data_IF_119166965984
#
_entry.id   IF_119166965984
#
_cell.length_a   1.000
_cell.length_b   1.000
_cell.length_c   1.000
_cell.angle_alpha   90.00
_cell.angle_beta   90.00
_cell.angle_gamma   90.00
#
_symmetry.space_group_name_H-M   'P 1'
#
loop_
_entity.id
_entity.type
_entity.pdbx_description
1 polymer ?
#
# COMPACT_ATOMS: atom_id res chain seq x y z
N UNK A 1 35.89 20.48 3.08
CA UNK A 1 34.81 20.11 3.98
C UNK A 1 35.12 19.07 4.94
N UNK A 2 34.94 19.30 6.23
CA UNK A 2 34.98 18.01 7.28
C UNK A 2 33.75 17.82 7.60
N UNK A 3 33.60 16.61 7.51
CA UNK A 3 32.71 15.90 7.99
C UNK A 3 31.70 16.05 9.17
N UNK A 4 32.89 16.71 10.12
CA UNK A 4 32.05 17.82 11.32
C UNK A 4 31.00 18.96 11.44
N UNK A 5 30.90 19.79 9.91
CA UNK A 5 30.71 20.51 9.80
C UNK A 5 28.93 20.13 8.89
N UNK A 6 28.78 19.08 8.38
CA UNK A 6 27.60 18.96 7.86
C UNK A 6 26.39 18.28 8.71
N UNK A 7 24.96 18.62 8.50
CA UNK A 7 23.88 18.24 8.80
C UNK A 7 24.04 16.54 8.78
N UNK A 8 23.14 15.99 9.40
CA UNK A 8 22.77 14.73 9.43
C UNK A 8 21.17 14.37 9.56
N UNK A 9 20.86 13.78 8.39
CA UNK A 9 19.73 13.44 8.36
C UNK A 9 19.26 11.95 8.35
N UNK A 10 18.26 11.52 8.83
CA UNK A 10 17.76 9.45 8.61
C UNK A 10 16.67 10.06 7.77
N UNK A 11 16.45 9.14 7.27
CA UNK A 11 15.23 9.16 6.18
C UNK A 11 14.57 7.91 6.09
N UNK A 12 13.49 6.90 6.12
CA UNK A 12 12.96 6.34 6.27
C UNK A 12 13.57 5.17 4.92
N UNK A 13 13.69 3.66 4.75
CA UNK A 13 13.77 3.26 2.99
C UNK A 13 13.02 2.32 3.48
N UNK A 14 12.13 2.73 2.02
CA UNK A 14 10.72 1.68 2.08
C UNK A 14 10.71 0.10 1.62
N UNK A 15 12.49 -0.14 0.78
CA UNK A 15 12.84 -1.34 0.36
C UNK A 15 13.55 -1.86 1.14
N UNK A 16 13.86 -1.26 2.12
CA UNK A 16 15.04 -2.30 3.55
C UNK A 16 14.64 -1.16 4.86
N UNK A 17 13.94 -1.68 5.42
CA UNK A 17 13.44 -0.43 7.05
C UNK A 17 14.48 -0.60 7.61
N UNK A 18 15.45 -1.73 7.57
CA UNK A 18 16.77 -2.14 8.63
C UNK A 18 17.68 -1.10 7.99
N UNK A 19 17.60 -0.28 6.82
CA UNK A 19 18.64 0.44 6.80
C UNK A 19 18.14 1.74 5.87
N UNK A 20 18.42 3.03 6.90
CA UNK A 20 17.79 4.22 6.76
C UNK A 20 18.50 4.93 5.59
N UNK A 21 18.21 5.90 5.10
CA UNK A 21 18.47 6.60 4.22
C UNK A 21 19.74 7.70 4.68
N UNK A 22 20.94 7.73 4.92
CA UNK A 22 21.76 8.66 6.05
C UNK A 22 22.17 9.80 4.60
N UNK A 23 21.20 10.69 4.71
CA UNK A 23 21.82 12.17 3.99
C UNK A 23 22.66 13.14 4.99
N UNK A 24 23.62 13.66 3.70
CA UNK A 24 24.47 14.75 4.57
C UNK A 24 24.30 16.24 3.14
N UNK A 25 24.12 16.94 4.65
CA UNK A 25 23.68 18.21 3.86
C UNK A 25 24.94 19.52 4.69
N UNK A 26 25.22 20.46 3.80
CA UNK A 26 25.83 21.83 4.50
C UNK A 26 25.21 22.15 5.75
N UNK A 27 25.67 22.88 6.89
CA UNK A 27 25.26 23.14 7.99
C UNK A 27 24.24 24.26 7.92
N UNK A 28 22.55 23.85 8.20
CA UNK A 28 21.30 24.30 8.41
C UNK A 28 20.77 23.61 7.34
N UNK A 29 21.54 23.78 6.03
CA UNK A 29 20.29 22.65 5.06
C UNK A 29 19.20 21.62 5.67
N UNK A 30 19.68 20.65 6.84
CA UNK A 30 19.10 19.48 7.26
C UNK A 30 17.69 20.01 7.77
N UNK A 31 17.59 21.18 8.67
CA UNK A 31 16.43 22.11 9.34
C UNK A 31 15.29 22.38 7.67
N UNK A 32 16.23 23.12 7.04
CA UNK A 32 15.13 23.36 5.61
C UNK A 32 15.04 22.48 4.81
N UNK A 33 15.52 20.90 4.66
CA UNK A 33 14.83 19.73 4.18
C UNK A 33 14.16 19.51 4.79
N UNK A 34 13.55 18.94 5.97
CA UNK A 34 12.38 18.49 7.03
C UNK A 34 11.90 19.96 6.81
N UNK A 35 11.52 20.92 6.70
CA UNK A 35 10.44 21.40 7.02
C UNK A 35 9.70 21.83 5.44
N UNK A 36 10.56 21.18 4.49
CA UNK A 36 10.47 21.12 3.35
C UNK A 36 9.18 20.35 3.06
N UNK A 37 10.36 19.02 3.15
CA UNK A 37 9.36 17.43 3.61
C UNK A 37 8.33 18.18 4.40
N UNK A 38 8.14 18.25 5.55
CA UNK A 38 7.14 18.63 6.56
C UNK A 38 6.03 19.54 5.28
N UNK A 39 6.25 20.02 4.44
CA UNK A 39 5.39 21.09 3.52
C UNK A 39 4.57 20.11 2.14
N UNK A 40 5.55 19.52 1.71
CA UNK A 40 5.11 18.39 0.61
C UNK A 40 4.12 17.37 1.26
N UNK A 41 4.45 16.63 2.96
CA UNK A 41 3.28 15.97 3.40
C UNK A 41 2.08 16.69 3.17
N UNK A 42 2.03 17.92 3.81
CA UNK A 42 0.49 19.16 3.96
C UNK A 42 0.13 18.85 2.53
N UNK A 43 0.94 19.12 1.56
CA UNK A 43 0.25 19.73 0.35
C UNK A 43 -0.42 18.54 -0.20
N UNK A 44 0.56 17.30 -0.22
CA UNK A 44 -0.35 15.99 -0.39
C UNK A 44 -1.19 15.63 -0.17
N UNK A 45 -1.45 15.62 1.36
CA UNK A 45 -2.73 15.39 1.96
C UNK A 45 -3.87 16.39 1.87
N UNK A 46 -3.52 17.79 1.39
CA UNK A 46 -4.77 18.62 0.64
C UNK A 46 -5.04 18.37 -0.95
N UNK A 47 -3.81 17.89 -1.38
CA UNK A 47 -4.11 17.95 -3.02
C UNK A 47 -4.76 16.84 -3.52
N UNK A 48 -3.89 15.48 -3.36
CA UNK A 48 -4.32 14.37 -3.74
C UNK A 48 -6.16 13.65 -3.65
N UNK A 49 -6.49 14.19 -2.33
CA UNK A 49 -8.41 13.89 -2.64
C UNK A 49 -9.00 14.69 -3.52
N UNK A 50 -8.17 15.99 -4.15
CA UNK A 50 -8.75 17.01 -4.73
C UNK A 50 -8.75 16.39 -6.36
N UNK A 51 -7.53 15.60 -6.85
CA UNK A 51 -7.36 15.00 -7.97
C UNK A 51 -8.05 13.67 -8.35
N UNK A 52 -8.90 13.04 -7.21
CA UNK A 52 -9.44 11.72 -7.00
C UNK A 52 -11.05 12.07 -7.22
N UNK A 53 -11.20 13.19 -6.30
CA UNK A 53 -12.63 14.08 -6.16
C UNK A 53 -13.25 14.79 -7.39
N UNK A 54 -12.27 15.01 -8.93
CA UNK A 54 -12.07 15.40 -9.92
C UNK A 54 -13.07 14.53 -11.21
N UNK A 55 -14.71 15.41 -11.47
CA UNK A 55 -15.83 15.06 -12.43
C UNK A 55 -15.21 14.06 -13.07
N UNK A 56 -14.26 14.01 -14.01
CA UNK A 56 -13.56 13.52 -15.08
C UNK A 56 -13.01 12.07 -14.25
N UNK A 57 -12.01 12.39 -12.99
CA UNK A 57 -11.64 11.18 -12.74
C UNK A 57 -12.55 10.15 -12.36
N UNK A 58 -13.56 10.81 -11.27
CA UNK A 58 -14.96 9.83 -11.30
C UNK A 58 -15.57 9.40 -12.56
N UNK A 59 -15.66 10.06 -13.26
CA UNK A 59 -16.11 9.36 -14.37
C UNK A 59 -16.03 8.41 -15.39
N UNK A 60 -14.68 8.37 -15.35
CA UNK A 60 -13.66 7.32 -15.79
C UNK A 60 -13.43 6.18 -15.44
N UNK A 61 -13.19 6.24 -13.78
CA UNK A 61 -13.23 5.21 -12.86
C UNK A 61 -14.34 4.38 -12.60
N UNK A 62 -15.64 5.11 -12.80
CA UNK A 62 -16.88 4.36 -12.71
C UNK A 62 -17.39 3.49 -14.48
N UNK A 63 -16.47 4.20 -15.47
CA UNK A 63 -16.36 3.38 -16.31
C UNK A 63 -15.35 1.71 -16.82
N UNK A 64 -14.30 2.29 -16.01
CA UNK A 64 -13.26 0.92 -15.96
C UNK A 64 -14.45 0.12 -14.76
N UNK A 65 -14.99 0.44 -13.74
CA UNK A 65 -15.49 -0.56 -12.91
C UNK A 65 -16.57 -1.05 -13.33
N UNK A 66 -17.35 -0.52 -13.96
CA UNK A 66 -18.74 -1.17 -15.04
C UNK A 66 -18.25 -1.91 -16.20
N UNK A 67 -17.41 -1.53 -17.03
CA UNK A 67 -16.60 -2.74 -17.68
C UNK A 67 -15.90 -4.09 -16.75
N UNK A 68 -15.48 -4.17 -15.81
CA UNK A 68 -14.69 -4.86 -15.11
C UNK A 68 -16.09 -5.99 -14.72
N UNK A 69 -16.98 -5.17 -14.40
CA UNK A 69 -18.48 -5.79 -13.73
C UNK A 69 -19.37 -6.36 -15.07
N UNK A 70 -19.00 -5.67 -16.29
CA UNK A 70 -20.14 -6.50 -17.32
C UNK A 70 -19.44 -7.82 -17.81
N UNK A 71 -17.70 -7.98 -17.97
CA UNK A 71 -16.73 -8.98 -17.98
C UNK A 71 -17.19 -10.00 -17.37
N UNK A 72 -16.52 -9.25 -15.83
CA UNK A 72 -16.93 -10.66 -15.16
C UNK A 72 -18.44 -11.31 -15.11
N UNK A 73 -19.69 -10.52 -15.68
CA UNK A 73 -20.78 -11.28 -15.72
C UNK A 73 -21.10 -11.40 -16.97
N UNK A 74 -20.75 -11.35 -17.91
CA UNK A 74 -20.62 -12.20 -19.41
C UNK A 74 -19.98 -13.62 -18.88
N UNK A 75 -18.71 -13.76 -18.40
CA UNK A 75 -18.30 -14.66 -18.09
C UNK A 75 -19.16 -16.08 -17.41
N UNK A 76 -19.79 -15.82 -16.59
CA UNK A 76 -20.28 -16.12 -15.53
C UNK A 76 -21.94 -16.53 -15.89
N UNK A 77 -22.37 -15.52 -16.86
CA UNK A 77 -23.93 -15.80 -17.58
C UNK A 77 -23.60 -16.93 -18.59
N UNK A 78 -21.72 -16.86 -19.47
CA UNK A 78 -21.48 -18.37 -20.25
C UNK A 78 -22.21 -19.52 -19.48
N UNK A 79 -21.29 -19.50 -18.46
CA UNK A 79 -21.45 -20.93 -17.54
C UNK A 79 -22.64 -21.29 -17.26
N UNK A 80 -23.46 -20.13 -16.65
CA UNK A 80 -25.03 -20.55 -16.33
C UNK A 80 -25.17 -20.83 -17.66
N UNK A 81 -25.42 -20.66 -18.37
CA UNK A 81 -25.66 -21.00 -19.95
C UNK A 81 -25.31 -22.02 -20.39
N UNK A 82 -24.49 -22.40 -20.52
CA UNK A 82 -23.85 -24.11 -20.62
C UNK A 82 -24.39 -24.76 -19.38
N UNK A 83 -24.47 -24.90 -18.68
CA UNK A 83 -25.06 -25.55 -17.28
C UNK A 83 -26.64 -25.57 -17.67
N UNK A 84 -27.38 -24.79 -18.01
CA UNK A 84 -28.84 -25.02 -18.59
C UNK A 84 -29.07 -26.11 -19.69
N UNK A 85 -28.26 -25.68 -20.60
CA UNK A 85 -28.69 -26.44 -22.06
C UNK A 85 -28.07 -27.61 -21.69
N UNK A 86 -27.37 -28.12 -20.22
CA UNK A 86 -26.97 -29.53 -20.17
C UNK A 86 -27.69 -29.65 -19.20
N UNK A 87 -28.96 -29.13 -18.78
CA UNK A 87 -30.49 -29.54 -17.93
C UNK A 87 -29.55 -29.26 -16.14
N UNK A 88 -29.05 -28.61 -16.03
CA UNK A 88 -28.33 -28.41 -14.85
C UNK A 88 -28.47 -26.54 -14.52
N UNK A 89 -28.28 -26.81 -12.90
CA UNK A 89 -28.31 -25.34 -12.57
C UNK A 89 -27.10 -25.09 -11.93
N UNK A 90 -26.36 -24.05 -12.25
CA UNK A 90 -25.04 -23.18 -10.83
C UNK A 90 -25.74 -22.49 -9.91
N UNK A 91 -25.40 -23.00 -8.62
CA UNK A 91 -25.71 -21.65 -7.38
C UNK A 91 -24.15 -21.50 -6.85
N UNK A 92 -23.79 -20.38 -6.89
CA UNK A 92 -22.25 -19.63 -6.65
C UNK A 92 -23.14 -18.90 -5.47
N UNK A 93 -22.94 -19.43 -3.99
CA UNK A 93 -22.98 -18.97 -2.17
C UNK A 93 -21.68 -18.81 -1.95
N UNK A 94 -21.25 -18.32 -0.40
CA UNK A 94 -20.32 -17.87 0.09
C UNK A 94 -19.64 -19.13 0.72
N UNK A 95 -20.59 -20.09 0.81
CA UNK A 95 -19.94 -21.47 0.86
C UNK A 95 -19.21 -22.34 -0.27
N UNK A 96 -19.05 -21.94 -1.50
CA UNK A 96 -19.00 -22.52 -2.41
C UNK A 96 -19.68 -22.63 -3.75
N UNK A 97 -19.63 -23.54 -4.42
CA UNK A 97 -20.47 -23.64 -6.38
C UNK A 97 -21.23 -24.77 -5.75
N UNK A 98 -22.48 -24.77 -5.91
CA UNK A 98 -23.48 -26.26 -5.73
C UNK A 98 -23.44 -26.29 -7.19
N UNK A 99 -24.03 -27.52 -7.48
CA UNK A 99 -24.21 -27.83 -9.20
C UNK A 99 -25.76 -28.22 -8.95
N UNK A 100 -26.71 -28.73 -9.67
CA UNK A 100 -27.50 -29.54 -9.18
C UNK A 100 -28.34 -29.54 -10.36
N UNK A 101 -29.13 -30.76 -11.15
CA UNK A 101 -29.73 -31.59 -12.19
C UNK A 101 -31.12 -30.73 -12.12
N UNK A 102 -31.49 -30.34 -13.01
CA UNK A 102 -33.24 -29.65 -13.27
C UNK A 102 -33.69 -30.34 -13.47
N UNK A 103 -35.09 -30.43 -13.25
CA UNK A 103 -36.50 -31.12 -13.99
C UNK A 103 -37.90 -30.39 -14.23
N UNK A 104 -37.97 -29.92 -15.31
CA UNK A 104 -39.62 -29.30 -15.41
C UNK A 104 -39.24 -27.68 -14.50
N UNK A 105 -37.78 -27.05 -15.33
CA UNK A 105 -37.47 -25.68 -14.36
C UNK A 105 -37.23 -25.70 -13.04
N UNK A 106 -37.15 -27.02 -12.41
CA UNK A 106 -37.13 -26.76 -10.92
C UNK A 106 -35.75 -27.79 -10.12
N UNK A 107 -35.00 -27.74 -9.58
CA UNK A 107 -34.18 -28.13 -8.93
C UNK A 107 -34.69 -29.75 -8.96
N UNK A 108 -33.99 -30.99 -9.49
CA UNK A 108 -34.17 -32.65 -8.70
C UNK A 108 -34.45 -32.94 -7.36
N UNK A 109 -35.01 -32.95 -6.96
CA UNK A 109 -35.59 -33.55 -5.31
C UNK A 109 -34.50 -35.10 -5.80
N UNK A 110 -33.91 -35.29 -3.45
CA UNK A 110 -32.59 -36.50 -3.76
C UNK A 110 -34.13 -37.55 -4.20
N UNK A 111 -34.86 -37.57 -3.75
CA UNK A 111 -35.70 -38.82 -4.20
C UNK A 111 -36.07 -38.83 -5.44
N UNK A 112 -36.15 -38.24 -6.34
CA UNK A 112 -35.88 -38.13 -7.68
C UNK A 112 -34.78 -38.58 -8.65
N UNK A 113 -33.84 -38.13 -7.91
CA UNK A 113 -32.70 -38.84 -8.56
C UNK A 113 -32.24 -39.96 -8.12
N UNK A 114 -33.02 -40.75 -6.92
CA UNK A 114 -32.95 -42.10 -6.15
C UNK A 114 -33.62 -43.27 -6.93
N UNK A 115 -34.90 -42.75 -7.91
CA UNK A 115 -35.33 -43.39 -8.32
C UNK A 115 -35.31 -43.12 -10.10
N UNK A 116 -33.99 -42.54 -10.58
CA UNK A 116 -33.49 -43.10 -11.79
C UNK A 116 -32.56 -44.22 -11.96
N UNK A 117 -33.00 -44.59 -13.03
CA UNK A 117 -31.99 -45.90 -13.34
C UNK A 117 -30.75 -45.63 -13.20
N UNK A 118 -29.80 -46.79 -12.51
CA UNK A 118 -28.18 -46.64 -13.01
C UNK A 118 -27.61 -45.92 -13.77
N UNK A 119 -27.66 -46.20 -15.19
CA UNK A 119 -27.18 -45.72 -16.57
C UNK A 119 -27.69 -44.02 -16.16
N UNK A 120 -28.51 -43.81 -16.05
CA UNK A 120 -29.14 -42.26 -16.09
C UNK A 120 -28.32 -41.47 -14.88
N UNK A 121 -28.28 -42.27 -13.76
CA UNK A 121 -27.62 -41.27 -12.44
C UNK A 121 -26.07 -41.67 -12.69
N UNK A 122 -25.33 -42.42 -13.56
CA UNK A 122 -23.94 -42.63 -13.88
C UNK A 122 -23.60 -41.03 -14.83
N UNK A 123 -25.17 -41.27 -15.62
CA UNK A 123 -24.68 -40.19 -16.80
C UNK A 123 -25.06 -38.38 -16.36
N UNK A 124 -25.52 -38.39 -15.27
CA UNK A 124 -25.97 -37.04 -14.71
C UNK A 124 -24.73 -36.79 -13.71
N UNK A 125 -23.78 -37.73 -13.01
CA UNK A 125 -22.61 -37.80 -12.25
C UNK A 125 -21.17 -37.20 -13.28
N UNK A 126 -21.83 -37.96 -14.98
CA UNK A 126 -20.77 -37.58 -15.30
C UNK A 126 -20.15 -36.01 -16.12
N UNK A 127 -21.59 -35.76 -15.96
CA UNK A 127 -22.33 -33.95 -16.66
C UNK A 127 -21.75 -33.12 -15.01
N UNK A 128 -22.53 -33.54 -14.12
CA UNK A 128 -21.79 -32.81 -12.91
C UNK A 128 -20.39 -32.55 -12.42
N UNK A 129 -19.89 -34.07 -12.98
CA UNK A 129 -18.06 -33.59 -12.81
C UNK A 129 -17.48 -32.90 -13.66
N UNK A 130 -18.08 -32.92 -15.34
CA UNK A 130 -17.35 -32.14 -16.06
C UNK A 130 -17.94 -30.20 -15.73
N UNK A 131 -19.50 -30.40 -15.14
CA UNK A 131 -19.29 -29.03 -15.06
C UNK A 131 -18.94 -28.30 -13.22
N UNK A 132 -18.58 -29.31 -12.69
CA UNK A 132 -17.45 -28.82 -11.57
C UNK A 132 -16.57 -28.15 -12.30
N UNK A 133 -15.48 -28.78 -13.18
CA UNK A 133 -14.30 -28.87 -13.52
C UNK A 133 -14.33 -27.52 -14.52
N UNK A 134 -15.18 -27.36 -15.07
CA UNK A 134 -15.31 -26.27 -16.12
C UNK A 134 -15.66 -25.09 -15.01
N UNK A 135 -16.32 -24.91 -13.92
CA UNK A 135 -16.60 -24.21 -13.02
C UNK A 135 -15.27 -23.70 -12.27
N UNK A 136 -14.33 -24.25 -11.97
CA UNK A 136 -13.28 -24.06 -11.47
C UNK A 136 -12.36 -23.12 -12.40
N UNK A 137 -12.46 -23.48 -13.82
CA UNK A 137 -11.94 -22.80 -14.99
C UNK A 137 -12.58 -21.54 -14.83
N UNK A 138 -13.67 -21.36 -14.84
CA UNK A 138 -14.84 -20.63 -15.13
C UNK A 138 -14.15 -19.01 -13.82
N UNK A 139 -13.91 -20.29 -12.37
CA UNK A 139 -14.06 -19.06 -11.32
C UNK A 139 -12.22 -18.67 -11.67
N UNK A 140 -11.63 -19.13 -12.11
CA UNK A 140 -10.14 -19.07 -12.36
C UNK A 140 -10.11 -17.68 -13.51
N UNK A 141 -10.73 -17.64 -14.31
CA UNK A 141 -10.95 -16.77 -15.52
C UNK A 141 -11.43 -14.95 -15.13
N UNK A 142 -12.58 -15.68 -13.56
CA UNK A 142 -13.19 -14.42 -13.45
C UNK A 142 -12.01 -13.75 -11.94
N UNK A 143 -11.68 -14.83 -11.30
CA UNK A 143 -10.28 -14.10 -10.54
C UNK A 143 -9.64 -12.96 -11.46
N UNK A 144 -9.11 -13.75 -13.15
CA UNK A 144 -7.64 -12.73 -14.05
C UNK A 144 -8.49 -11.67 -14.34
N UNK A 145 -9.87 -11.71 -14.46
CA UNK A 145 -10.78 -10.23 -15.45
C UNK A 145 -10.82 -9.35 -13.94
N UNK A 146 -11.03 -10.09 -12.46
CA UNK A 146 -11.46 -8.84 -11.91
C UNK A 146 -9.92 -8.80 -11.31
N UNK A 147 -8.71 -9.42 -11.31
CA UNK A 147 -7.17 -8.60 -11.39
C UNK A 147 -6.88 -7.53 -12.19
N UNK A 148 -7.32 -7.74 -13.51
CA UNK A 148 -7.06 -6.64 -14.53
C UNK A 148 -7.81 -5.30 -14.27
N UNK A 149 -9.20 -5.50 -14.20
CA UNK A 149 -9.49 -4.33 -14.00
C UNK A 149 -9.28 -3.72 -12.14
N UNK A 150 -8.79 -4.50 -11.38
CA UNK A 150 -8.14 -3.33 -10.54
C UNK A 150 -6.54 -3.08 -10.86
N UNK A 151 -5.96 -3.58 -11.87
CA UNK A 151 -4.57 -3.57 -12.22
C UNK A 151 -4.83 -2.16 -13.08
N UNK A 152 -5.85 -1.73 -13.77
CA UNK A 152 -6.28 -0.83 -14.86
C UNK A 152 -6.45 0.56 -13.68
N UNK A 153 -7.55 0.18 -13.06
CA UNK A 153 -8.04 1.46 -11.65
C UNK A 153 -7.08 1.78 -11.25
N UNK A 154 -5.74 0.81 -10.42
CA UNK A 154 -4.85 1.75 -10.04
C UNK A 154 -4.06 2.33 -11.17
N UNK A 155 -4.06 1.89 -11.82
CA UNK A 155 -3.00 2.15 -12.81
C UNK A 155 -3.32 3.65 -13.37
N UNK A 156 -4.20 3.97 -13.99
CA UNK A 156 -5.14 5.15 -13.88
C UNK A 156 -5.36 6.10 -12.76
N UNK A 157 -5.34 5.73 -11.27
CA UNK A 157 -5.62 5.99 -9.83
C UNK A 157 -3.38 6.65 -10.37
N UNK A 158 -2.61 6.10 -10.53
CA UNK A 158 -1.58 6.28 -10.51
C UNK A 158 -0.51 7.32 -11.45
N UNK A 159 -1.50 7.02 -12.97
CA UNK A 159 -1.50 8.41 -14.17
C UNK A 159 -1.95 9.41 -13.53
N UNK A 160 -3.61 9.68 -12.82
CA UNK A 160 -3.86 11.10 -12.53
C UNK A 160 -2.87 11.80 -11.37
N UNK A 161 -2.49 10.83 -10.30
CA UNK A 161 -1.94 11.76 -9.45
C UNK A 161 -0.25 11.82 -9.61
N UNK A 162 0.45 10.86 -10.91
CA UNK A 162 1.51 11.50 -10.70
C UNK A 162 2.56 13.28 -11.08
N UNK A 163 1.15 13.25 -12.05
CA UNK A 163 1.61 14.99 -12.82
C UNK A 163 1.94 15.78 -11.10
N UNK A 164 1.16 15.45 -10.79
CA UNK A 164 0.13 16.24 -9.16
C UNK A 164 1.47 16.18 -8.51
N UNK A 165 2.13 14.98 -8.18
CA UNK A 165 3.35 14.26 -7.16
C UNK A 165 4.40 15.38 -7.70
N UNK A 166 4.51 14.97 -8.74
CA UNK A 166 6.03 15.61 -9.59
C UNK A 166 5.87 17.30 -9.28
N UNK A 167 4.68 18.01 -9.59
CA UNK A 167 4.66 19.43 -9.21
C UNK A 167 4.87 19.49 -8.33
N UNK A 168 4.39 19.01 -6.99
CA UNK A 168 4.89 19.08 -5.49
C UNK A 168 6.41 19.09 -5.07
N UNK A 169 6.78 17.95 -5.44
CA UNK A 169 7.98 18.04 -5.22
C UNK A 169 9.25 18.74 -6.51
N UNK A 170 9.09 19.35 -7.31
CA UNK A 170 9.94 19.75 -8.22
C UNK A 170 10.64 20.91 -7.50
N UNK A 171 9.86 21.91 -6.85
CA UNK A 171 10.59 23.00 -5.88
C UNK A 171 11.89 22.50 -5.07
N UNK A 172 11.20 21.25 -4.73
CA UNK A 172 12.35 20.63 -3.49
C UNK A 172 13.91 20.35 -4.03
N UNK A 173 12.87 19.35 -5.31
CA UNK A 173 14.19 18.62 -6.07
C UNK A 173 14.97 19.21 -6.78
N UNK A 174 14.75 20.89 -7.63
CA UNK A 174 15.28 21.82 -8.44
C UNK A 174 16.06 22.31 -7.14
N UNK A 175 15.38 22.71 -5.98
CA UNK A 175 16.62 23.52 -4.52
C UNK A 175 17.50 22.44 -4.26
N UNK A 176 17.88 20.77 -4.12
CA UNK A 176 18.92 20.44 -4.29
C UNK A 176 19.54 19.26 -4.97
N UNK A 177 19.03 20.17 -6.17
CA UNK A 177 19.65 19.07 -7.63
C UNK A 177 21.58 19.27 -7.44
N UNK A 178 22.36 20.05 -6.83
CA UNK A 178 23.54 19.64 -6.75
C UNK A 178 23.79 18.71 -5.51
N UNK A 179 22.80 18.25 -4.32
CA UNK A 179 23.23 17.44 -3.84
C UNK A 179 22.36 15.90 -4.11
N UNK A 180 23.35 15.05 -4.78
CA UNK A 180 23.00 13.74 -5.34
C UNK A 180 22.09 12.57 -4.50
N UNK A 181 22.36 12.90 -3.13
CA UNK A 181 21.71 11.89 -2.29
C UNK A 181 20.41 12.48 -1.94
N UNK A 182 20.17 13.35 -1.93
CA UNK A 182 19.40 14.23 -1.55
C UNK A 182 17.95 13.75 -2.85
N UNK A 183 18.29 13.87 -3.75
CA UNK A 183 17.69 13.95 -5.00
C UNK A 183 17.29 12.39 -5.92
N UNK A 184 18.51 11.58 -5.27
CA UNK A 184 17.77 9.86 -5.32
C UNK A 184 16.83 9.94 -4.32
N UNK A 185 17.20 10.36 -2.66
CA UNK A 185 16.04 9.65 -1.92
C UNK A 185 14.67 10.75 -2.03
N UNK A 186 14.58 12.13 -2.77
CA UNK A 186 13.31 12.58 -3.38
C UNK A 186 12.72 12.16 -4.77
N UNK A 187 13.58 11.47 -5.39
CA UNK A 187 12.75 10.44 -6.42
C UNK A 187 11.88 9.32 -5.80
N UNK A 188 12.72 8.62 -5.22
CA UNK A 188 12.57 7.56 -4.83
C UNK A 188 11.25 7.75 -3.51
N UNK A 189 11.22 8.82 -2.79
CA UNK A 189 10.27 9.24 -1.82
C UNK A 189 8.84 9.31 -3.00
N UNK A 190 9.12 10.45 -4.11
CA UNK A 190 7.73 10.12 -4.94
C UNK A 190 6.85 9.21 -5.79
N UNK A 191 8.42 8.35 -6.19
CA UNK A 191 7.60 6.76 -6.67
C UNK A 191 7.18 6.19 -5.37
N UNK A 192 7.38 5.74 -3.94
CA UNK A 192 6.75 5.63 -2.57
C UNK A 192 5.42 6.21 -2.35
N UNK A 193 5.45 7.41 -2.32
CA UNK A 193 3.95 8.17 -2.99
C UNK A 193 2.88 7.93 -3.71
N UNK A 194 3.75 7.74 -4.98
CA UNK A 194 2.76 7.04 -6.27
C UNK A 194 2.04 5.70 -5.93
N UNK A 195 3.31 4.55 -5.14
CA UNK A 195 2.85 3.12 -4.47
C UNK A 195 1.87 3.39 -3.43
N UNK A 196 1.66 4.41 -2.87
CA UNK A 196 0.78 3.90 -1.67
C UNK A 196 -0.14 5.58 -1.57
N UNK A 197 -0.71 5.46 -2.98
CA UNK A 197 -2.05 6.69 -3.18
C UNK A 197 -3.28 6.75 -1.91
N UNK A 198 -3.58 5.13 -1.29
CA UNK A 198 -4.42 5.23 -0.42
C UNK A 198 -4.36 5.93 0.57
N UNK A 199 -3.30 6.32 1.15
CA UNK A 199 -2.45 7.11 2.46
C UNK A 199 -3.35 8.19 2.37
N UNK A 200 -3.45 9.05 1.10
CA UNK A 200 -3.80 10.23 0.85
C UNK A 200 -5.77 10.53 0.39
N UNK A 201 -6.18 9.29 0.32
CA UNK A 201 -6.88 9.60 -0.41
C UNK A 201 -8.27 10.20 1.48
N UNK A 202 -8.79 10.66 0.85
CA UNK A 202 -10.14 10.66 2.50
C UNK A 202 -10.60 9.74 2.35
N UNK A 203 -10.24 8.96 4.17
CA UNK A 203 -11.02 8.34 4.33
C UNK A 203 -12.43 8.64 4.30
N UNK A 204 -13.33 7.91 3.62
CA UNK A 204 -14.99 7.90 3.37
C UNK A 204 -15.04 7.29 5.04
N UNK A 205 -15.87 8.19 5.96
CA UNK A 205 -16.10 7.68 7.24
C UNK A 205 -17.45 7.12 6.79
N UNK A 206 -17.65 5.68 6.81
CA UNK A 206 -18.36 4.46 6.87
C UNK A 206 -18.71 4.90 8.27
N UNK A 207 -19.91 4.82 8.46
CA UNK A 207 -20.20 4.56 10.17
C UNK A 207 -20.86 2.91 10.21
N UNK A 208 -19.86 2.10 10.17
CA UNK A 208 -20.12 0.71 10.86
C UNK A 208 -18.77 -0.24 11.32
N UNK A 209 -19.60 -0.64 12.05
CA UNK A 209 -18.40 -1.91 12.71
C UNK A 209 -17.64 -3.00 11.75
N UNK A 210 -16.85 -2.41 10.91
CA UNK A 210 -16.16 -3.46 9.99
C UNK A 210 -14.88 -4.59 10.83
N UNK A 211 -15.41 -5.57 11.32
CA UNK A 211 -14.39 -6.88 10.89
C UNK A 211 -14.74 -7.28 9.63
N UNK A 212 -13.38 -6.84 8.79
CA UNK A 212 -12.87 -8.08 7.42
C UNK A 212 -11.17 -7.17 7.23
N UNK A 213 -10.42 -7.44 7.81
CA UNK A 213 -9.25 -7.48 7.01
C UNK A 213 -8.70 -8.26 6.11
N UNK A 214 -9.07 -7.81 4.74
CA UNK A 214 -8.36 -8.69 3.91
C UNK A 214 -6.89 -9.14 4.10
N UNK A 215 -6.19 -9.97 4.19
CA UNK A 215 -4.80 -11.30 4.30
C UNK A 215 -3.96 -10.40 3.51
N UNK A 216 -4.34 -9.31 2.58
CA UNK A 216 -3.28 -9.08 1.24
C UNK A 216 -2.82 -7.67 1.17
N UNK A 217 -2.88 -7.05 1.86
CA UNK A 217 -2.02 -5.76 2.32
C UNK A 217 -0.86 -5.99 3.12
N UNK A 218 0.08 -6.29 1.98
CA UNK A 218 1.59 -6.25 2.53
C UNK A 218 2.00 -5.09 2.83
N UNK A 219 1.20 -4.17 4.35
CA UNK A 219 2.50 -3.06 4.12
C UNK A 219 2.96 -3.46 5.93
N UNK A 220 3.74 -2.98 6.55
CA UNK A 220 4.47 -2.52 7.46
C UNK A 220 3.58 -3.21 8.31
N UNK A 221 3.85 -4.20 9.93
CA UNK A 221 2.59 -4.54 10.78
C UNK A 221 2.52 -3.08 11.77
N UNK A 222 1.22 -3.11 11.27
CA UNK A 222 0.82 -1.44 12.00
C UNK A 222 1.31 -2.59 13.70
N UNK A 223 2.21 -1.67 14.30
CA UNK A 223 2.67 -2.01 16.08
C UNK A 223 0.98 -1.18 16.78
N UNK A 224 0.83 -1.80 17.97
CA UNK A 224 0.18 -1.65 18.48
C UNK A 224 -0.02 0.00 19.13
N UNK A 225 -1.00 0.59 18.57
CA UNK A 225 -1.67 2.35 18.75
C UNK A 225 -1.33 3.21 17.92
N UNK A 226 -1.97 3.53 17.10
CA UNK A 226 -2.12 5.07 16.80
C UNK A 226 -1.26 5.40 15.71
N UNK A 227 -0.19 5.05 15.58
CA UNK A 227 1.03 5.19 14.84
C UNK A 227 0.30 6.00 13.43
N UNK A 228 1.03 7.75 13.13
CA UNK A 228 0.90 8.07 12.35
C UNK A 228 1.55 7.35 11.19
N UNK A 229 0.24 7.38 9.71
CA UNK A 229 0.83 6.37 8.85
C UNK A 229 1.90 7.39 8.05
N UNK A 230 1.74 8.56 8.25
CA UNK A 230 2.87 9.66 7.55
C UNK A 230 4.25 9.65 7.91
N UNK A 231 4.77 9.22 9.21
CA UNK A 231 5.99 8.88 10.01
C UNK A 231 7.13 8.31 8.67
N UNK A 232 6.87 7.60 8.52
CA UNK A 232 7.33 6.67 7.20
C UNK A 232 7.87 7.94 5.82
N UNK A 233 7.77 9.16 5.52
CA UNK A 233 7.71 10.14 4.61
C UNK A 233 8.42 11.07 5.62
N UNK A 234 8.58 11.14 6.58
CA UNK A 234 9.54 12.13 7.72
C UNK A 234 10.77 12.12 7.76
N UNK A 235 11.80 13.39 7.81
CA UNK A 235 13.02 13.20 7.64
C UNK A 235 12.88 13.62 9.35
N UNK A 236 13.78 12.76 9.85
CA UNK A 236 14.49 12.74 11.40
C UNK A 236 15.91 13.54 11.20
N UNK A 237 16.43 14.74 11.56
CA UNK A 237 17.51 15.43 11.95
C UNK A 237 18.08 15.00 12.68
N UNK A 238 19.38 14.69 12.69
CA UNK A 238 20.18 13.54 13.61
C UNK A 238 21.18 14.90 14.45
N UNK A 239 21.65 15.46 13.50
CA UNK A 239 23.03 16.32 13.77
C UNK A 239 22.40 17.89 13.05
N UNK A 240 22.20 18.97 13.97
CA UNK A 240 21.96 20.20 13.50
C UNK A 240 23.40 21.20 14.17
N UNK A 241 23.79 21.74 12.69
CA UNK A 241 24.73 22.54 12.24
C UNK A 241 24.28 24.10 12.55
N UNK A 242 22.96 24.17 12.30
CA UNK A 242 22.78 25.76 11.51
C UNK A 242 23.48 26.41 12.71
N UNK A 243 23.66 25.97 13.46
CA UNK A 243 24.36 27.61 14.96
C UNK A 243 26.02 27.49 14.55
N UNK A 244 26.47 26.56 14.06
CA UNK A 244 28.03 25.86 14.75
C UNK A 244 28.73 27.40 13.14
N UNK A 245 29.13 28.36 13.64
CA UNK A 245 29.84 29.35 12.87
C UNK A 245 31.44 29.02 12.84
N UNK A 246 32.12 27.91 13.56
CA UNK A 246 33.45 27.52 13.26
C UNK A 246 32.91 26.04 14.15
N UNK A 247 34.48 24.93 13.27
CA UNK A 247 34.60 24.01 13.59
C UNK A 247 34.26 23.30 15.66
N UNK A 248 33.03 22.94 15.61
CA UNK A 248 33.10 22.75 17.32
C UNK A 248 34.25 21.97 18.01
N UNK A 249 34.59 22.64 18.86
CA UNK A 249 35.65 22.22 19.87
C UNK A 249 34.37 21.61 21.34
N UNK A 250 34.73 20.18 21.33
CA UNK A 250 33.70 19.16 22.32
C UNK A 250 34.93 18.88 23.06
N UNK A 251 34.94 19.26 24.87
CA UNK A 251 35.23 18.97 25.86
C UNK A 251 34.35 17.92 26.69
N UNK A 252 35.00 16.57 26.45
CA UNK A 252 34.31 15.46 27.13
C UNK A 252 34.79 15.29 28.54
N UNK A 253 34.49 15.78 29.91
CA UNK A 253 35.53 15.95 31.00
C UNK A 253 35.65 14.28 31.41
N UNK A 254 34.50 13.75 31.14
CA UNK A 254 34.39 11.90 31.45
C UNK A 254 34.56 11.13 30.07
N UNK A 255 35.54 10.99 29.22
CA UNK A 255 35.86 10.15 28.16
C UNK A 255 35.16 8.82 28.52
N UNK A 256 34.43 8.51 28.29
CA UNK A 256 33.45 7.30 28.20
C UNK A 256 33.33 6.67 26.92
N UNK A 257 33.03 5.20 26.14
CA UNK A 257 32.43 4.92 25.18
C UNK A 257 31.16 5.18 24.56
N UNK A 258 30.31 5.30 25.40
CA UNK A 258 29.15 5.57 25.46
C UNK A 258 29.18 7.51 25.00
N UNK A 259 30.18 7.92 25.73
CA UNK A 259 29.74 9.71 25.93
C UNK A 259 30.90 9.95 24.16
N UNK A 260 31.94 9.38 23.81
CA UNK A 260 32.88 9.04 22.94
C UNK A 260 31.89 8.98 21.44
N UNK A 261 31.38 7.73 21.26
CA UNK A 261 30.91 7.25 20.33
C UNK A 261 29.34 7.15 20.30
N UNK A 262 28.59 6.73 21.42
CA UNK A 262 27.68 7.81 21.92
C UNK A 262 26.87 5.88 21.87
N UNK A 263 25.62 6.08 22.27
CA UNK A 263 25.32 4.37 23.12
C UNK A 263 23.78 5.11 21.87
N UNK A 264 22.91 3.75 21.48
CA UNK A 264 21.40 3.08 21.68
C UNK A 264 21.21 2.72 22.88
N UNK A 265 19.85 3.44 23.21
CA UNK A 265 19.26 3.24 24.41
C UNK A 265 17.89 2.57 23.67
N UNK A 266 17.77 1.36 24.03
CA UNK A 266 16.62 0.33 24.32
C UNK A 266 15.74 0.44 25.33
N UNK A 267 14.76 1.09 25.07
CA UNK A 267 13.51 0.37 26.44
C UNK A 267 12.74 -0.61 25.68
N UNK A 268 12.40 -1.74 26.95
CA UNK A 268 12.08 -2.73 26.81
C UNK A 268 10.33 -2.26 27.35
N UNK A 269 9.45 -2.11 26.33
CA UNK A 269 8.13 -2.21 26.78
C UNK A 269 7.22 -3.50 25.99
N UNK A 270 7.21 -4.58 27.00
CA UNK A 270 6.01 -5.32 26.85
C UNK A 270 6.40 -6.60 25.77
N UNK A 271 7.90 -7.12 25.87
CA UNK A 271 8.53 -7.60 25.13
C UNK A 271 9.13 -7.05 24.01
N UNK A 272 8.64 -5.74 23.45
CA UNK A 272 9.38 -5.26 22.16
C UNK A 272 10.11 -3.89 22.58
N UNK A 273 11.60 -4.15 21.87
CA UNK A 273 12.25 -3.30 22.35
C UNK A 273 12.11 -2.54 21.04
N UNK A 274 11.80 -0.62 22.11
CA UNK A 274 11.74 0.38 21.10
C UNK A 274 13.01 1.22 21.37
N UNK A 275 13.96 1.90 20.17
CA UNK A 275 14.93 2.32 20.41
C UNK A 275 15.17 3.44 20.80
N UNK A 276 15.39 4.12 21.84
CA UNK A 276 15.06 5.60 22.01
C UNK A 276 16.35 5.99 21.53
N UNK A 277 16.31 7.74 21.07
CA UNK A 277 17.30 8.18 20.87
C UNK A 277 18.43 8.09 21.01
N UNK A 278 19.57 7.56 20.01
CA UNK A 278 20.90 7.74 20.40
C UNK A 278 21.38 8.81 21.04
N UNK A 279 21.82 9.06 21.74
CA UNK A 279 22.91 10.31 22.42
C UNK A 279 24.03 10.40 22.09
N UNK A 280 24.21 11.35 21.24
CA UNK A 280 25.84 11.58 20.57
C UNK A 280 25.45 12.90 21.29
N UNK A 281 26.77 13.44 21.75
CA UNK A 281 26.70 14.70 22.58
C UNK A 281 26.65 15.75 21.54
N UNK A 282 25.28 16.06 21.54
CA UNK A 282 25.34 17.54 20.60
C UNK A 282 25.65 18.67 21.38
N UNK A 283 26.83 19.12 19.92
CA UNK A 283 27.70 20.24 20.34
C UNK A 283 26.72 21.63 20.40
N UNK A 284 25.50 21.51 20.64
CA UNK A 284 24.41 22.54 20.88
C UNK A 284 24.45 22.91 22.41
N UNK A 285 24.96 22.45 23.10
CA UNK A 285 25.16 22.54 24.85
C UNK A 285 26.03 23.16 25.62
N UNK A 286 26.70 24.12 24.89
CA UNK A 286 28.06 24.91 25.56
C UNK A 286 27.53 26.30 25.30
#
# INVERSE_FOLDING_TARGET
>A
MCSSDLDWCYAYNFDDPDRPFALSLPAGEGKSLRSRMTYILALLREEMPKVFKSEQFEAERREMEEKGRLTTQEIMSALEQDARDQGFAIQVNQTGVTIFPMVENRAMSPEEYQALEEEQRKSIDEIRNQLMQQTQETMAKVREAEKESWDLIRDHERSAAEHRVTDIFRPTVNTYRDVPEVNHYLGHLAEKVLDNLNLFKEKEEEPGPVQSASPLASGPPAGPGNANPFLAFDINLLVDNSNVGKAPIVIEPNPNWGNLFGRIERSASMGTYLDRKSTRLNSSHV
#
